data_IF_983603997312
#
_entry.id   IF_983603997312
#
_cell.length_a   1.000
_cell.length_b   1.000
_cell.length_c   1.000
_cell.angle_alpha   90.00
_cell.angle_beta   90.00
_cell.angle_gamma   90.00
#
_symmetry.space_group_name_H-M   'P 1'
#
loop_
_entity.id
_entity.type
_entity.pdbx_description
1 polymer ?
#
# COMPACT_ATOMS: atom_id res chain seq x y z
N UNK A 1 -1.21 10.90 -1.87
CA UNK A 1 -1.74 9.53 -1.89
C UNK A 1 -0.40 8.92 -1.46
N UNK A 2 -1.25 7.91 -0.80
CA UNK A 2 -0.90 6.73 0.40
C UNK A 2 -0.88 5.08 -1.01
N UNK A 3 0.34 5.16 -0.91
CA UNK A 3 0.70 3.71 -2.34
C UNK A 3 0.53 3.08 -0.82
N UNK A 4 -0.08 1.51 -1.42
CA UNK A 4 0.00 -0.21 -1.18
C UNK A 4 1.01 -0.69 -1.65
N UNK A 5 2.01 -1.51 -1.07
CA UNK A 5 3.00 -2.62 -1.76
C UNK A 5 2.10 -3.35 -2.61
N UNK A 6 0.86 -3.92 -3.19
CA UNK A 6 -0.22 -4.19 -3.83
C UNK A 6 -0.24 -3.12 -5.40
N UNK A 7 -0.32 -2.15 -5.19
CA UNK A 7 0.26 -0.87 -6.12
C UNK A 7 1.82 -1.00 -6.89
N UNK A 8 2.96 -1.09 -6.24
CA UNK A 8 3.96 -1.02 -6.20
C UNK A 8 4.56 -2.35 -7.06
N UNK A 9 4.04 -3.72 -6.20
CA UNK A 9 4.16 -4.87 -7.14
C UNK A 9 4.01 -5.32 -8.60
N UNK A 10 2.20 -4.55 -8.70
CA UNK A 10 1.64 -4.73 -10.03
C UNK A 10 2.64 -4.14 -11.12
N UNK A 11 3.43 -2.89 -10.64
CA UNK A 11 4.18 -1.98 -11.74
C UNK A 11 5.18 -3.22 -12.12
N UNK A 12 5.85 -3.29 -10.55
CA UNK A 12 7.28 -4.07 -10.75
C UNK A 12 7.16 -5.32 -11.53
N UNK A 13 6.25 -5.79 -11.14
CA UNK A 13 5.94 -7.82 -11.80
C UNK A 13 5.03 -7.35 -13.49
N UNK A 14 4.86 -6.12 -13.72
CA UNK A 14 4.51 -6.24 -15.08
C UNK A 14 3.06 -6.89 -15.21
N UNK A 15 2.40 -6.61 -14.35
CA UNK A 15 1.25 -6.95 -13.83
C UNK A 15 -0.17 -6.52 -15.31
N UNK A 16 -0.86 -7.43 -15.59
CA UNK A 16 -2.00 -6.82 -16.58
C UNK A 16 -2.57 -4.96 -16.68
N UNK A 17 -2.72 -5.14 -15.05
CA UNK A 17 -2.93 -3.84 -15.27
C UNK A 17 -1.93 -2.34 -14.80
N UNK A 18 -0.57 -3.06 -14.70
CA UNK A 18 0.24 -2.01 -14.62
C UNK A 18 0.88 -0.57 -14.62
N UNK A 19 -0.14 -0.61 -16.49
CA UNK A 19 -0.04 1.14 -17.14
C UNK A 19 -1.30 1.79 -16.04
N UNK A 20 -2.45 1.09 -15.57
CA UNK A 20 -3.24 2.14 -15.04
C UNK A 20 -2.40 2.41 -13.76
N UNK A 21 -1.58 1.78 -12.95
CA UNK A 21 -1.05 1.99 -11.90
C UNK A 21 0.44 3.10 -11.85
N UNK A 22 0.76 2.90 -13.17
CA UNK A 22 1.80 4.06 -13.36
C UNK A 22 1.28 5.23 -13.74
N UNK A 23 0.27 5.37 -14.83
CA UNK A 23 -0.90 6.68 -14.72
C UNK A 23 -0.96 6.97 -13.73
N UNK A 24 -1.89 6.36 -13.06
CA UNK A 24 -2.16 7.15 -11.12
C UNK A 24 -0.76 7.34 -10.36
N UNK A 25 0.41 6.66 -10.09
CA UNK A 25 1.26 6.90 -9.92
C UNK A 25 2.34 8.85 -10.49
N UNK A 26 2.07 8.45 -12.12
CA UNK A 26 2.16 10.13 -12.21
C UNK A 26 1.15 10.92 -12.34
N UNK A 27 0.42 11.05 -11.90
CA UNK A 27 -0.90 11.38 -11.89
C UNK A 27 -0.62 12.73 -10.28
N UNK A 28 0.04 12.20 -9.49
CA UNK A 28 0.32 12.54 -7.85
C UNK A 28 1.41 13.11 -7.42
N UNK A 29 1.65 14.55 -7.06
CA UNK A 29 3.01 15.24 -6.86
C UNK A 29 3.74 14.51 -5.51
N UNK A 30 2.63 14.31 -4.45
CA UNK A 30 2.78 13.79 -2.91
C UNK A 30 2.25 12.43 -2.43
N UNK A 31 3.46 11.42 -2.71
CA UNK A 31 3.29 10.25 -2.32
C UNK A 31 3.65 9.41 -1.05
N UNK A 32 3.09 8.26 -0.37
CA UNK A 32 3.66 8.26 1.01
C UNK A 32 3.39 6.71 0.82
N UNK A 33 4.23 5.90 1.00
CA UNK A 33 4.32 4.51 1.71
C UNK A 33 4.83 3.83 2.89
N UNK A 34 4.24 3.35 3.61
CA UNK A 34 4.61 2.54 5.05
C UNK A 34 5.75 2.06 4.95
N UNK A 35 6.50 1.94 6.01
CA UNK A 35 7.54 1.38 5.95
C UNK A 35 7.47 -0.14 6.00
N UNK A 36 6.20 -0.65 6.73
CA UNK A 36 5.46 -2.15 6.71
C UNK A 36 5.44 -2.52 4.99
N UNK A 37 4.47 -1.45 4.29
CA UNK A 37 4.53 -2.25 3.01
C UNK A 37 5.36 -2.25 2.08
N UNK A 38 6.26 -0.84 2.08
CA UNK A 38 7.49 -1.33 1.67
C UNK A 38 8.85 -2.53 1.56
N UNK A 39 8.65 -2.68 3.05
CA UNK A 39 9.22 -4.35 4.07
C UNK A 39 8.62 -5.20 2.83
N UNK A 40 7.20 -5.46 3.02
CA UNK A 40 6.13 -6.54 1.92
C UNK A 40 6.57 -6.63 0.72
N UNK A 41 6.86 -5.11 -0.08
CA UNK A 41 6.84 -5.24 -1.22
C UNK A 41 8.15 -5.98 -1.53
N UNK A 42 9.41 -5.42 -0.77
CA UNK A 42 10.48 -6.11 -0.75
C UNK A 42 10.77 -7.65 -0.73
N UNK A 43 10.54 -8.02 0.59
CA UNK A 43 10.18 -9.36 1.30
C UNK A 43 9.21 -10.30 -0.30
N UNK A 44 8.31 -9.89 -1.04
CA UNK A 44 7.73 -9.93 -2.16
C UNK A 44 8.41 -10.76 -3.11
N UNK A 45 9.40 -9.72 -3.38
CA UNK A 45 10.40 -9.99 -4.59
C UNK A 45 11.97 -10.73 -3.97
N UNK A 46 11.89 -10.91 -3.02
CA UNK A 46 12.82 -11.86 -2.29
C UNK A 46 12.77 -12.98 -2.23
N UNK A 47 11.16 -13.66 -1.86
CA UNK A 47 10.80 -14.73 -2.20
C UNK A 47 10.82 -15.03 -3.22
N UNK A 48 10.57 -14.63 -4.61
CA UNK A 48 11.01 -14.82 -5.51
C UNK A 48 12.30 -14.66 -6.73
N UNK A 49 13.14 -14.69 -5.58
CA UNK A 49 14.54 -15.15 -5.68
C UNK A 49 14.77 -13.62 -6.69
N UNK A 50 14.11 -11.90 -6.53
CA UNK A 50 13.94 -11.19 -7.38
C UNK A 50 14.91 -10.06 -6.81
N UNK A 51 15.30 -8.78 -7.20
CA UNK A 51 15.92 -7.39 -6.74
C UNK A 51 15.37 -6.67 -5.76
N UNK A 52 14.88 -6.36 -4.74
CA UNK A 52 14.47 -5.90 -4.16
C UNK A 52 14.53 -4.07 -4.20
N UNK A 53 15.95 -4.03 -4.64
CA UNK A 53 15.76 -2.80 -5.10
C UNK A 53 15.28 -2.26 -5.93
N UNK A 54 14.68 -2.88 -6.93
CA UNK A 54 13.53 -2.59 -7.81
C UNK A 54 12.75 -1.56 -7.24
N UNK A 55 12.32 -1.94 -5.78
CA UNK A 55 11.23 -1.03 -5.06
C UNK A 55 11.57 0.31 -4.83
N UNK A 56 13.39 0.52 -4.82
CA UNK A 56 13.49 1.69 -4.24
C UNK A 56 13.50 2.64 -5.61
N UNK A 57 14.22 1.96 -7.11
CA UNK A 57 13.84 3.00 -8.25
C UNK A 57 12.91 3.13 -8.34
N UNK A 58 11.77 2.27 -8.57
CA UNK A 58 10.48 2.52 -8.80
C UNK A 58 10.11 3.79 -7.86
N UNK A 59 10.38 3.74 -6.52
CA UNK A 59 10.03 5.03 -5.52
C UNK A 59 10.79 6.12 -5.33
N UNK A 60 12.33 6.18 -6.43
CA UNK A 60 12.86 7.29 -7.07
C UNK A 60 11.94 7.57 -8.30
N UNK A 61 12.01 6.84 -8.89
CA UNK A 61 11.48 7.21 -9.86
C UNK A 61 10.26 8.15 -10.22
N UNK A 62 9.13 7.62 -9.37
CA UNK A 62 8.02 8.10 -9.12
C UNK A 62 7.74 9.08 -7.89
N UNK A 63 9.07 9.53 -6.93
CA UNK A 63 8.83 10.05 -6.18
C UNK A 63 7.75 9.65 -4.90
N UNK A 64 7.85 8.55 -4.74
CA UNK A 64 7.54 7.90 -3.43
C UNK A 64 8.33 8.23 -2.14
N UNK A 65 7.73 8.50 -0.96
CA UNK A 65 8.89 8.59 0.38
C UNK A 65 8.05 7.36 1.29
N UNK A 66 8.94 7.29 1.79
CA UNK A 66 8.91 6.32 3.32
C UNK A 66 7.93 7.31 4.03
N UNK A 67 7.23 7.30 4.84
CA UNK A 67 6.54 7.76 5.79
C UNK A 67 6.84 7.28 6.99
N UNK A 68 6.99 7.72 8.07
CA UNK A 68 6.95 7.43 10.00
C UNK A 68 5.91 6.91 10.07
N UNK A 69 6.07 5.66 10.80
CA UNK A 69 5.01 5.11 11.46
C UNK A 69 4.79 5.68 12.92
N UNK A 70 3.23 5.78 13.00
CA UNK A 70 3.52 6.81 14.53
C UNK A 70 1.95 6.05 15.78
N UNK A 71 2.33 6.45 16.67
CA UNK A 71 1.39 5.82 17.72
C UNK A 71 0.16 5.72 17.47
N UNK A 72 -0.50 7.05 17.08
CA UNK A 72 -1.65 7.16 16.06
C UNK A 72 -2.26 6.33 15.05
N UNK A 73 -1.32 5.86 14.31
CA UNK A 73 -1.32 5.05 12.83
C UNK A 73 -1.64 3.49 13.57
N UNK A 74 -0.91 3.22 14.63
CA UNK A 74 -0.93 2.38 14.98
C UNK A 74 -2.20 1.64 15.72
N UNK A 75 -3.13 2.98 16.56
CA UNK A 75 -4.27 2.40 17.29
C UNK A 75 -5.20 2.49 15.76
N UNK A 76 -5.01 2.95 14.07
CA UNK A 76 -6.05 2.74 13.35
C UNK A 76 -5.82 1.53 12.68
N UNK A 77 -4.58 1.10 13.09
CA UNK A 77 -4.35 -0.86 12.40
C UNK A 77 -5.32 -1.45 13.51
N UNK A 78 -5.09 -1.00 14.68
CA UNK A 78 -5.60 -1.94 15.35
C UNK A 78 -7.23 -1.87 15.29
N UNK A 79 -7.78 -0.43 15.14
CA UNK A 79 -9.07 -0.76 14.73
C UNK A 79 -9.49 -0.91 13.19
N UNK A 80 -8.41 -1.12 12.53
CA UNK A 80 -8.71 -1.54 10.99
C UNK A 80 -8.86 -3.04 11.30
N UNK A 81 -7.85 -3.93 11.93
CA UNK A 81 -7.86 -5.36 11.91
C UNK A 81 -8.87 -5.65 12.68
N UNK A 82 -9.41 -5.05 13.76
CA UNK A 82 -10.94 -5.03 14.63
C UNK A 82 -11.93 -5.24 13.97
N UNK A 83 -12.08 -4.31 12.53
CA UNK A 83 -13.37 -4.02 11.86
C UNK A 83 -13.25 -5.09 10.55
N UNK A 84 -12.30 -5.27 10.14
CA UNK A 84 -11.87 -5.46 8.15
C UNK A 84 -10.60 -6.38 8.71
N UNK A 85 -10.21 -7.33 9.79
CA UNK A 85 -9.16 -8.32 9.43
C UNK A 85 -9.67 -9.54 9.32
N UNK A 86 -8.85 -10.04 8.66
CA UNK A 86 -9.24 -11.57 8.22
C UNK A 86 -9.50 -12.31 9.13
N UNK A 87 -10.42 -13.19 8.57
CA UNK A 87 -11.57 -14.00 9.93
C UNK A 87 -12.76 -13.14 10.86
N UNK A 88 -12.72 -12.01 10.55
CA UNK A 88 -13.77 -10.80 10.70
C UNK A 88 -14.44 -10.35 10.11
N UNK A 89 -13.96 -10.17 8.90
CA UNK A 89 -14.88 -9.51 7.71
C UNK A 89 -14.58 -10.07 6.68
N UNK A 90 -15.15 -9.84 5.62
CA UNK A 90 -14.77 -10.01 4.12
C UNK A 90 -14.06 -9.47 3.69
N UNK A 91 -13.13 -7.71 3.55
CA UNK A 91 -12.46 -7.45 3.23
C UNK A 91 -11.13 -8.10 3.48
N UNK A 92 -10.88 -9.08 4.93
CA UNK A 92 -9.43 -9.89 5.40
C UNK A 92 -8.42 -9.41 5.39
N UNK A 93 -8.23 -8.22 6.20
CA UNK A 93 -7.39 -7.71 6.05
C UNK A 93 -6.46 -8.35 6.35
N UNK A 94 -4.60 -8.22 6.66
CA UNK A 94 -3.86 -9.03 7.08
C UNK A 94 -3.40 -7.32 7.42
N UNK A 95 -1.88 -7.90 8.05
CA UNK A 95 -0.93 -7.12 9.21
C UNK A 95 -0.21 -6.22 8.28
N UNK A 96 -0.37 -6.31 7.37
CA UNK A 96 0.37 -5.15 6.16
C UNK A 96 -0.66 -4.24 5.72
N UNK A 97 -1.95 -4.88 5.50
CA UNK A 97 -3.15 -4.09 5.05
C UNK A 97 -3.60 -3.10 5.71
N UNK A 98 -3.30 -3.38 7.53
CA UNK A 98 -3.98 -2.52 8.45
C UNK A 98 -2.79 -0.78 8.46
N UNK A 99 -1.37 -1.23 7.96
CA UNK A 99 -0.77 -0.11 8.01
C UNK A 99 -1.05 0.66 6.88
N UNK A 100 -1.28 0.32 5.80
CA UNK A 100 -1.42 1.01 4.62
C UNK A 100 -2.96 2.05 5.16
N UNK A 101 -3.80 1.10 5.65
CA UNK A 101 -5.17 1.94 5.84
C UNK A 101 -4.94 2.45 6.80
N UNK A 102 -3.89 2.57 8.07
CA UNK A 102 -4.00 3.60 9.10
C UNK A 102 -2.56 4.56 8.47
N UNK A 103 -2.28 4.72 8.14
CA UNK A 103 -1.56 5.57 6.80
C UNK A 103 -2.18 6.33 6.27
N UNK A 104 -3.12 6.02 5.22
CA UNK A 104 -4.09 6.59 4.60
C UNK A 104 -5.11 7.36 5.61
N UNK A 105 -5.84 6.72 6.78
CA UNK A 105 -6.29 7.57 7.56
C UNK A 105 -6.17 8.34 8.78
N UNK A 106 -5.01 8.45 8.93
CA UNK A 106 -4.02 9.87 9.46
C UNK A 106 -3.56 10.49 8.97
N UNK A 107 -3.41 10.43 7.54
CA UNK A 107 -3.50 11.58 6.64
C UNK A 107 -4.77 12.20 5.70
N UNK A 108 -5.91 11.30 6.32
CA UNK A 108 -6.76 11.45 5.03
C UNK A 108 -6.30 11.93 3.90
N UNK A 109 -5.88 10.77 3.26
CA UNK A 109 -5.65 10.86 1.65
C UNK A 109 -5.96 9.49 1.22
N UNK A 110 -6.00 9.28 0.03
CA UNK A 110 -6.49 8.08 -0.60
C UNK A 110 -5.40 7.08 -0.98
N UNK A 111 -5.98 6.02 -1.02
CA UNK A 111 -4.79 4.63 -0.76
C UNK A 111 -4.68 4.08 -2.72
N UNK A 112 -3.92 3.49 -3.16
CA UNK A 112 -3.47 3.69 -4.22
C UNK A 112 -3.02 2.10 -3.80
N UNK A 113 -4.12 0.68 -4.33
CA UNK A 113 -3.70 -0.53 -4.36
C UNK A 113 -4.38 -1.39 -4.96
N UNK A 114 -4.06 -2.53 -5.10
CA UNK A 114 -4.21 -3.56 -5.93
C UNK A 114 -5.29 -4.61 -5.41
N UNK A 115 -7.03 -5.32 -5.88
CA UNK A 115 -7.49 -6.22 -5.56
C UNK A 115 -9.13 -5.35 -4.69
N UNK A 116 -9.51 -6.30 -3.90
CA UNK A 116 -10.76 -6.07 -3.84
C UNK A 116 -10.41 -5.72 -2.43
N UNK A 117 -9.93 -6.19 -1.66
CA UNK A 117 -9.92 -6.18 0.00
C UNK A 117 -10.40 -4.67 0.76
N UNK A 118 -9.46 -3.83 0.15
CA UNK A 118 -9.86 -2.23 0.91
C UNK A 118 -11.32 -1.80 0.27
N UNK A 119 -11.54 -2.32 -0.92
CA UNK A 119 -12.79 -1.99 -1.87
C UNK A 119 -13.74 -2.41 -0.34
N UNK A 120 -13.70 -3.24 0.44
CA UNK A 120 -14.93 -2.99 1.49
C UNK A 120 -14.58 -2.75 2.61
N UNK A 121 -13.53 -1.86 2.58
CA UNK A 121 -13.13 -0.53 3.79
C UNK A 121 -13.99 0.89 3.36
N UNK A 122 -13.71 1.49 4.79
CA UNK A 122 -14.15 3.17 4.70
C UNK A 122 -12.72 3.63 3.82
N UNK A 123 -12.09 3.10 2.95
CA UNK A 123 -10.92 4.22 2.75
C UNK A 123 -11.53 4.10 1.35
N UNK A 124 -10.72 5.29 0.48
CA UNK A 124 -11.13 6.10 -0.24
C UNK A 124 -9.92 5.63 -1.61
N UNK A 125 -10.77 5.15 -2.34
CA UNK A 125 -9.85 4.34 -2.98
C UNK A 125 -9.17 5.22 -4.42
N UNK A 126 -8.05 5.49 -4.60
CA UNK A 126 -7.68 5.92 -5.94
C UNK A 126 -7.30 5.45 -6.93
N UNK A 127 -7.74 4.38 -7.45
CA UNK A 127 -7.86 4.02 -8.91
C UNK A 127 -9.61 2.69 -8.85
#
# INVERSE_FOLDING_TARGET
MIVDASAILAVILNEPDADDFMRALASEREMHISPVNYLEACVRLMKQKDDPSKVDRLMEMSAIRLADTTPEQASFAREAYARYGKGNHGAKLNLGDCFAYALAKARSEKLLFKGGDFRLTDVEAAL
#
